data_IF_044229611126
#
_entry.id   IF_044229611126
#
_cell.length_a   1.000
_cell.length_b   1.000
_cell.length_c   1.000
_cell.angle_alpha   90.00
_cell.angle_beta   90.00
_cell.angle_gamma   90.00
#
_symmetry.space_group_name_H-M   'P 1'
#
loop_
_entity.id
_entity.type
_entity.pdbx_description
1 polymer ?
#
# COMPACT_ATOMS: atom_id res chain seq x y z
N UNK A 1 -20.45 -15.28 -13.77
CA UNK A 1 -20.31 -14.94 -12.60
C UNK A 1 -18.75 -14.12 -12.60
N UNK A 2 -18.90 -13.13 -12.83
CA UNK A 2 -17.20 -12.50 -13.03
C UNK A 2 -16.18 -13.04 -11.71
N UNK A 3 -15.29 -14.20 -12.31
CA UNK A 3 -14.38 -14.77 -11.59
C UNK A 3 -13.06 -13.94 -10.77
N UNK A 4 -13.28 -12.57 -11.53
CA UNK A 4 -12.05 -11.38 -11.33
C UNK A 4 -12.59 -10.91 -10.11
N UNK A 5 -14.55 -11.04 -9.74
CA UNK A 5 -14.34 -9.89 -8.76
C UNK A 5 -14.00 -11.10 -7.12
N UNK A 6 -13.78 -11.90 -7.42
CA UNK A 6 -13.74 -12.84 -6.58
C UNK A 6 -12.16 -13.26 -6.39
N UNK A 7 -11.47 -13.03 -7.48
CA UNK A 7 -10.40 -13.02 -7.11
C UNK A 7 -9.06 -11.67 -6.43
N UNK A 8 -10.02 -10.82 -7.33
CA UNK A 8 -9.82 -9.21 -6.04
C UNK A 8 -10.05 -9.53 -4.70
N UNK A 9 -10.96 -10.06 -4.27
CA UNK A 9 -11.28 -10.45 -2.96
C UNK A 9 -10.60 -11.29 -1.75
N UNK A 10 -9.39 -12.01 -2.81
CA UNK A 10 -8.23 -12.79 -2.23
C UNK A 10 -7.21 -11.78 -1.56
N UNK A 11 -7.26 -11.42 -1.85
CA UNK A 11 -6.35 -9.63 -1.42
C UNK A 11 -6.23 -9.47 -0.05
N UNK A 12 -7.54 -10.03 0.75
CA UNK A 12 -7.77 -10.29 2.07
C UNK A 12 -6.66 -11.35 2.80
N UNK A 13 -6.22 -12.53 1.98
CA UNK A 13 -5.67 -13.54 2.15
C UNK A 13 -4.02 -13.30 2.02
N UNK A 14 -3.66 -12.35 0.97
CA UNK A 14 -2.29 -12.13 0.89
C UNK A 14 -1.76 -10.96 2.10
N UNK A 15 -0.99 -12.15 2.86
CA UNK A 15 -0.32 -10.93 4.36
C UNK A 15 0.62 -11.05 3.80
N UNK A 16 0.82 -9.31 4.44
CA UNK A 16 2.06 -8.46 4.67
C UNK A 16 3.67 -9.27 4.50
N UNK A 17 4.47 -9.45 4.26
CA UNK A 17 5.53 -10.04 4.18
C UNK A 17 6.47 -8.69 4.70
N UNK A 18 6.30 -7.80 4.69
CA UNK A 18 7.62 -7.09 5.76
C UNK A 18 6.88 -7.52 7.06
N UNK A 19 5.42 -7.18 7.53
CA UNK A 19 5.55 -7.88 9.27
C UNK A 19 6.01 -9.28 9.31
N UNK A 20 5.55 -10.19 8.68
CA UNK A 20 5.67 -11.93 8.78
C UNK A 20 7.58 -11.67 9.07
N UNK A 21 7.94 -11.05 8.46
CA UNK A 21 9.74 -11.22 8.43
C UNK A 21 10.31 -10.35 9.66
N UNK A 22 9.66 -9.43 9.98
CA UNK A 22 9.81 -8.51 11.64
C UNK A 22 8.82 -9.45 12.91
N UNK A 23 8.69 -10.58 12.43
CA UNK A 23 7.66 -11.60 13.76
C UNK A 23 6.97 -10.60 14.26
N UNK A 24 6.14 -9.98 13.35
CA UNK A 24 4.79 -9.85 14.08
C UNK A 24 3.62 -10.81 13.94
N UNK A 25 3.02 -10.84 15.05
CA UNK A 25 1.99 -11.88 15.29
C UNK A 25 0.71 -11.27 14.38
N UNK A 26 0.06 -12.57 13.92
CA UNK A 26 -1.04 -11.98 13.34
C UNK A 26 -1.02 -10.61 12.57
N UNK A 27 0.07 -10.52 11.26
CA UNK A 27 0.18 -9.45 10.54
C UNK A 27 -1.39 -9.20 10.01
N UNK A 28 -1.77 -8.21 9.36
CA UNK A 28 -2.18 -7.64 8.48
C UNK A 28 -2.13 -7.97 7.48
N UNK A 29 -3.60 -8.60 6.46
CA UNK A 29 -3.86 -8.78 4.76
C UNK A 29 -2.97 -6.98 3.91
N UNK A 30 -2.74 -7.02 3.15
CA UNK A 30 -2.91 -6.12 1.94
C UNK A 30 -3.96 -5.91 1.69
N UNK A 31 -5.39 -6.06 1.89
CA UNK A 31 -6.73 -5.78 1.49
C UNK A 31 -6.45 -4.74 2.99
N UNK A 32 -6.27 -5.27 4.32
CA UNK A 32 -6.45 -3.97 5.39
C UNK A 32 -5.49 -2.93 5.21
N UNK A 33 -4.37 -3.11 4.95
CA UNK A 33 -3.43 -1.71 4.73
C UNK A 33 -4.05 -1.23 3.51
N UNK A 34 -4.80 -1.82 2.70
CA UNK A 34 -5.49 -0.86 1.29
C UNK A 34 -6.38 -0.12 1.77
N UNK A 35 -7.08 -0.74 3.10
CA UNK A 35 -8.31 0.31 3.76
C UNK A 35 -7.91 1.34 5.09
N UNK A 36 -6.73 0.83 5.23
CA UNK A 36 -5.67 2.30 6.39
C UNK A 36 -5.40 3.19 5.77
N UNK A 37 -4.97 2.84 4.05
CA UNK A 37 -4.57 4.30 3.63
C UNK A 37 -5.79 4.43 3.14
N UNK A 38 -7.00 4.28 3.00
CA UNK A 38 -8.01 4.84 2.39
C UNK A 38 -8.57 5.47 3.85
N UNK A 39 -8.94 5.17 5.15
CA UNK A 39 -9.01 5.83 5.99
C UNK A 39 -8.37 7.18 6.23
N UNK A 40 -7.03 7.33 6.05
CA UNK A 40 -5.71 7.96 6.05
C UNK A 40 -6.26 8.97 4.87
N UNK A 41 -6.68 8.94 3.70
CA UNK A 41 -6.82 10.02 2.88
C UNK A 41 -8.39 10.06 2.94
N UNK A 42 -9.47 9.92 3.67
CA UNK A 42 -10.49 10.80 4.36
C UNK A 42 -9.97 11.35 5.16
N UNK A 43 -8.82 11.47 5.73
CA UNK A 43 -8.98 12.47 6.73
C UNK A 43 -7.78 13.46 6.42
N UNK A 44 -7.12 13.23 5.39
CA UNK A 44 -5.18 14.02 5.07
C UNK A 44 -5.98 14.68 4.13
N UNK A 45 -6.67 13.94 3.30
CA UNK A 45 -6.44 14.89 1.43
C UNK A 45 -6.60 16.43 1.64
N UNK A 46 -5.63 16.68 0.68
CA UNK A 46 -5.33 17.89 0.72
C UNK A 46 -6.77 18.25 -0.28
N UNK A 47 -7.61 19.72 0.02
CA UNK A 47 -8.93 20.00 -0.69
C UNK A 47 -8.62 20.27 -2.48
N UNK A 48 -7.17 20.23 -2.43
CA UNK A 48 -7.07 21.11 -4.11
C UNK A 48 -7.08 19.23 -4.89
N UNK A 49 -6.55 18.11 -4.25
CA UNK A 49 -6.50 16.58 -4.61
C UNK A 49 -8.34 16.37 -4.74
N UNK A 50 -8.13 15.32 -5.79
CA UNK A 50 -9.84 14.98 -6.29
C UNK A 50 -9.73 13.36 -4.97
N UNK A 51 -10.50 13.55 -3.77
CA UNK A 51 -10.19 12.82 -3.25
C UNK A 51 -10.63 11.34 -3.48
N UNK A 52 -12.14 11.28 -4.52
CA UNK A 52 -12.47 10.12 -5.14
C UNK A 52 -11.58 9.43 -5.72
N UNK A 53 -11.07 10.13 -6.65
CA UNK A 53 -9.29 9.55 -7.20
C UNK A 53 -8.25 8.88 -6.26
N UNK A 54 -8.28 9.97 -5.06
CA UNK A 54 -7.07 9.32 -4.66
C UNK A 54 -7.63 8.07 -3.64
N UNK A 55 -8.84 7.57 -3.26
CA UNK A 55 -9.19 6.75 -2.83
C UNK A 55 -9.12 5.62 -3.86
N UNK A 56 -9.32 5.61 -4.83
CA UNK A 56 -9.70 4.77 -5.97
C UNK A 56 -8.16 4.19 -5.86
N UNK A 57 -6.96 4.94 -6.24
CA UNK A 57 -5.61 4.45 -6.05
C UNK A 57 -5.28 3.86 -4.92
N UNK A 58 -5.77 4.22 -3.79
CA UNK A 58 -5.80 3.20 -2.20
C UNK A 58 -6.02 2.30 -2.47
N UNK A 59 -7.35 1.48 -2.97
CA UNK A 59 -7.37 0.67 -3.56
C UNK A 59 -7.56 -0.32 -4.60
N UNK A 60 -6.56 0.07 -5.58
CA UNK A 60 -6.10 -0.43 -6.64
C UNK A 60 -4.42 -0.52 -6.72
N UNK A 61 -4.11 -0.31 -6.18
CA UNK A 61 -2.12 0.00 -6.58
C UNK A 61 -1.54 -1.44 -5.93
N UNK A 62 -2.08 -2.18 -5.02
CA UNK A 62 -1.31 -3.00 -4.95
C UNK A 62 -2.21 -4.67 -5.47
N UNK A 63 -3.48 -4.34 -5.93
CA UNK A 63 -4.46 -5.21 -6.09
C UNK A 63 -3.67 -6.48 -7.12
N UNK A 64 -2.56 -6.47 -7.88
CA UNK A 64 -1.69 -7.10 -8.77
C UNK A 64 -0.97 -8.57 -7.50
N UNK A 65 -0.79 -7.96 -6.14
CA UNK A 65 -0.37 -8.79 -5.36
C UNK A 65 -1.18 -9.93 -4.65
N UNK A 66 -2.52 -10.31 -5.17
CA UNK A 66 -2.99 -10.97 -5.46
C UNK A 66 -2.27 -12.78 -6.21
N UNK A 67 -1.97 -12.02 -7.18
CA UNK A 67 -1.02 -12.90 -7.98
C UNK A 67 0.30 -12.93 -8.09
N UNK A 68 1.28 -11.80 -7.61
CA UNK A 68 2.64 -12.30 -7.43
C UNK A 68 2.80 -12.07 -5.92
N UNK A 69 2.27 -12.07 -5.02
CA UNK A 69 2.07 -11.46 -3.33
C UNK A 69 3.18 -10.17 -3.00
N UNK A 70 2.73 -10.25 -1.77
CA UNK A 70 3.67 -8.86 -1.34
C UNK A 70 5.39 -9.17 -1.09
N UNK A 71 5.95 -9.24 -2.51
CA UNK A 71 7.56 -9.01 -2.19
C UNK A 71 7.90 -7.68 -1.74
N UNK A 72 8.91 -8.61 -0.79
CA UNK A 72 9.95 -7.46 0.03
C UNK A 72 10.91 -7.02 -0.24
N UNK A 73 11.82 -6.25 -0.36
CA UNK A 73 13.57 -5.72 -0.65
C UNK A 73 14.11 -6.90 -0.23
N UNK A 74 14.08 -8.32 0.47
CA UNK A 74 14.27 -9.13 0.65
C UNK A 74 14.43 -10.50 -0.43
N UNK A 75 13.46 -10.39 -1.56
CA UNK A 75 13.18 -10.94 -2.59
C UNK A 75 13.87 -10.81 -3.82
N UNK A 76 13.52 -11.62 -4.80
CA UNK A 76 14.02 -10.92 -5.99
C UNK A 76 12.80 -10.31 -6.40
N UNK A 77 13.48 -8.93 -6.78
CA UNK A 77 12.53 -7.88 -7.57
C UNK A 77 13.13 -7.87 -8.58
N UNK A 78 13.70 -8.41 -9.45
CA UNK A 78 14.25 -8.29 -10.76
C UNK A 78 13.02 -7.87 -11.68
N UNK A 79 12.07 -8.79 -11.37
CA UNK A 79 11.38 -8.64 -12.73
C UNK A 79 9.76 -8.17 -11.93
N UNK A 80 9.86 -7.39 -10.80
CA UNK A 80 8.19 -7.21 -10.01
C UNK A 80 7.54 -6.74 -11.04
N UNK A 81 8.12 -5.26 -11.43
CA UNK A 81 7.30 -4.29 -12.12
C UNK A 81 6.87 -5.10 -13.33
N UNK A 82 7.28 -6.05 -14.57
CA UNK A 82 6.78 -6.36 -15.48
C UNK A 82 5.63 -7.37 -14.79
N UNK A 83 5.91 -8.10 -14.24
CA UNK A 83 5.15 -9.01 -13.07
C UNK A 83 3.96 -8.79 -13.00
N UNK A 84 3.92 -7.68 -12.00
CA UNK A 84 2.82 -6.79 -11.67
C UNK A 84 2.11 -5.97 -12.69
N UNK A 85 2.21 -5.41 -13.80
CA UNK A 85 2.21 -4.88 -14.42
C UNK A 85 1.06 -6.21 -15.61
N UNK A 86 1.91 -7.31 -15.87
CA UNK A 86 1.30 -8.12 -16.53
C UNK A 86 -0.14 -8.63 -15.01
N UNK A 87 0.29 -8.44 -14.27
CA UNK A 87 -0.95 -9.40 -13.16
C UNK A 87 -1.93 -8.55 -13.67
N UNK A 88 -1.60 -6.89 -13.09
CA UNK A 88 -3.05 -6.39 -13.51
C UNK A 88 -3.47 -5.97 -14.77
N UNK A 89 -2.76 -6.28 -15.79
CA UNK A 89 -3.70 -6.27 -17.19
C UNK A 89 -4.69 -7.41 -17.30
N UNK A 90 -4.56 -8.16 -16.79
CA UNK A 90 -5.08 -9.83 -16.82
C UNK A 90 -6.10 -9.78 -15.79
N UNK A 91 -6.11 -8.98 -14.44
CA UNK A 91 -6.68 -9.09 -13.14
C UNK A 91 -8.01 -7.92 -13.60
N UNK A 92 -7.26 -6.54 -13.65
CA UNK A 92 -8.20 -5.54 -13.65
C UNK A 92 -7.62 -4.26 -14.88
N UNK A 93 -8.12 -4.93 -15.75
CA UNK A 93 -7.57 -3.95 -17.46
C UNK A 93 -8.24 -2.54 -17.14
N UNK A 94 -9.34 -2.42 -16.51
CA UNK A 94 -10.46 -1.29 -16.33
C UNK A 94 -9.39 -0.34 -15.74
N UNK A 95 -8.73 -0.69 -14.39
CA UNK A 95 -8.03 0.30 -13.81
C UNK A 95 -6.48 0.28 -13.86
N UNK A 96 -6.26 0.06 -15.34
CA UNK A 96 -4.24 0.02 -15.71
C UNK A 96 -3.80 1.30 -15.56
N UNK A 97 -5.10 2.58 -15.93
CA UNK A 97 -4.84 3.77 -16.04
C UNK A 97 -4.55 4.32 -14.32
N UNK A 98 -5.29 3.74 -13.54
CA UNK A 98 -5.27 4.15 -11.98
C UNK A 98 -3.47 3.38 -11.85
N UNK A 99 -3.29 2.59 -11.83
CA UNK A 99 -1.84 1.36 -11.82
C UNK A 99 -0.69 2.19 -12.30
N UNK A 100 -1.04 2.60 -13.41
CA UNK A 100 0.22 2.99 -14.40
C UNK A 100 0.61 4.52 -13.69
N UNK A 101 -0.46 4.85 -13.56
CA UNK A 101 -0.23 6.89 -12.99
C UNK A 101 0.23 6.60 -10.98
N UNK A 102 -0.39 5.07 -10.30
CA UNK A 102 0.33 5.22 -9.07
C UNK A 102 1.99 4.67 -9.28
N UNK A 103 2.17 3.90 -10.24
CA UNK A 103 3.43 3.46 -10.28
C UNK A 103 4.65 4.53 -11.20
N UNK A 104 3.98 5.44 -11.46
CA UNK A 104 5.06 6.53 -12.23
C UNK A 104 4.71 7.53 -11.41
N UNK A 105 3.76 7.85 -10.67
CA UNK A 105 4.02 9.21 -9.78
C UNK A 105 3.22 10.24 -10.71
N UNK A 106 2.35 9.83 -11.88
CA UNK A 106 2.84 11.28 -12.67
C UNK A 106 1.43 12.52 -12.36
N UNK A 107 0.11 12.22 -11.78
CA UNK A 107 -0.48 12.72 -10.77
C UNK A 107 0.36 13.22 -9.34
N UNK A 108 -0.61 14.97 -8.64
CA UNK A 108 -0.38 15.25 -7.96
C UNK A 108 -1.11 13.95 -6.88
N UNK A 109 -2.61 13.17 -7.30
CA UNK A 109 -2.73 11.99 -6.56
C UNK A 109 -1.84 10.91 -6.14
N UNK A 110 -1.80 10.48 -7.26
CA UNK A 110 -0.46 9.25 -6.92
C UNK A 110 0.81 9.41 -6.39
N UNK A 111 1.55 10.71 -6.70
CA UNK A 111 2.21 10.98 -5.66
C UNK A 111 1.81 11.19 -3.89
N UNK A 112 0.54 11.67 -4.10
CA UNK A 112 0.18 12.05 -2.65
C UNK A 112 -0.06 10.27 -2.01
N UNK A 113 -0.88 9.27 -2.94
CA UNK A 113 -1.19 8.27 -2.09
C UNK A 113 0.26 7.31 -1.67
N UNK A 114 1.08 7.48 -2.73
CA UNK A 114 2.68 6.77 -2.81
C UNK A 114 3.26 7.48 -1.38
N UNK A 115 3.07 8.28 -1.07
CA UNK A 115 3.04 8.60 0.34
C UNK A 115 2.46 8.68 1.51
N UNK A 116 0.79 8.24 1.16
CA UNK A 116 -0.05 7.56 2.05
C UNK A 116 0.59 6.05 2.46
N UNK A 117 0.62 4.85 1.15
CA UNK A 117 1.48 3.41 1.72
C UNK A 117 2.23 3.28 2.34
N UNK A 118 3.57 4.96 2.43
CA UNK A 118 4.86 4.64 3.60
C UNK A 118 3.83 5.02 5.27
N UNK A 119 3.37 5.97 4.98
CA UNK A 119 2.38 6.64 6.18
C UNK A 119 1.55 5.59 6.89
N UNK A 120 0.70 4.44 6.43
CA UNK A 120 0.36 4.02 6.63
C UNK A 120 0.90 2.68 7.28
N UNK A 121 2.33 1.98 6.73
CA UNK A 121 3.22 1.36 7.25
C UNK A 121 4.02 1.61 8.69
N UNK A 122 3.90 2.89 8.10
CA UNK A 122 4.81 3.85 9.50
C UNK A 122 3.96 3.67 10.75
N UNK A 123 2.60 4.19 10.54
CA UNK A 123 1.87 4.08 11.63
C UNK A 123 1.60 2.39 12.47
N UNK A 124 1.34 1.64 11.15
CA UNK A 124 1.06 0.30 11.27
C UNK A 124 2.16 -0.39 12.46
N UNK A 125 3.52 -0.08 12.05
CA UNK A 125 4.11 -0.54 12.86
C UNK A 125 4.08 0.20 14.43
N UNK A 126 4.37 1.74 14.52
CA UNK A 126 3.82 2.07 16.10
C UNK A 126 2.25 1.46 16.38
N UNK A 127 1.58 0.74 16.06
CA UNK A 127 0.64 0.03 16.47
C UNK A 127 0.67 -1.62 16.88
N UNK A 128 1.69 -2.04 15.90
CA UNK A 128 2.29 -3.31 16.38
C UNK A 128 3.26 -3.16 17.54
N UNK A 129 4.06 -2.46 17.53
CA UNK A 129 5.12 -2.28 19.06
C UNK A 129 4.08 -1.74 20.17
N UNK A 130 2.98 -1.04 20.11
CA UNK A 130 2.32 -0.70 21.29
C UNK A 130 1.69 -2.04 21.75
N UNK A 131 1.42 -2.88 20.59
CA UNK A 131 0.85 -4.58 21.37
C UNK A 131 1.42 -5.35 21.38
N UNK A 132 2.60 -5.91 20.65
CA UNK A 132 3.68 -7.01 20.57
C UNK A 132 4.84 -6.87 21.48
N UNK A 133 5.46 -5.83 21.79
CA UNK A 133 6.24 -5.34 22.26
C UNK A 133 7.48 -5.82 21.35
N UNK A 134 7.66 -5.49 20.50
CA UNK A 134 8.51 -5.35 18.80
C UNK A 134 9.61 -4.33 18.57
N UNK A 135 10.71 -4.62 18.66
CA UNK A 135 11.16 -3.14 17.41
C UNK A 135 10.85 -3.19 16.21
N UNK A 136 10.20 -2.07 15.97
CA UNK A 136 9.88 -2.19 14.39
C UNK A 136 10.17 -0.58 14.00
N UNK A 137 11.55 0.11 14.54
CA UNK A 137 12.02 1.29 14.68
C UNK A 137 12.50 1.58 12.96
N UNK A 138 13.04 0.47 12.01
CA UNK A 138 13.31 0.55 10.68
C UNK A 138 12.54 0.88 10.09
N UNK A 139 11.05 0.39 10.18
CA UNK A 139 9.94 0.79 9.37
C UNK A 139 9.26 1.97 9.44
N UNK A 140 9.32 2.66 10.91
CA UNK A 140 9.05 3.76 11.08
C UNK A 140 10.10 5.14 10.54
N UNK A 141 11.39 5.10 10.73
CA UNK A 141 12.73 5.47 10.44
C UNK A 141 12.25 5.65 8.63
N UNK A 142 12.06 4.23 7.88
CA UNK A 142 12.13 4.33 6.69
C UNK A 142 10.59 4.96 6.16
N UNK A 143 9.68 5.06 6.72
CA UNK A 143 8.87 5.84 6.14
C UNK A 143 9.11 7.42 6.38
N UNK A 144 9.36 7.42 7.29
CA UNK A 144 9.63 9.10 7.44
C UNK A 144 10.69 9.57 6.50
N UNK A 145 11.56 8.83 5.82
CA UNK A 145 12.60 9.06 4.92
C UNK A 145 11.82 9.35 3.55
N UNK A 146 10.59 8.41 3.79
CA UNK A 146 9.74 8.36 2.23
C UNK A 146 8.87 9.90 2.12
N UNK A 147 8.37 9.84 2.92
CA UNK A 147 7.39 11.47 2.73
C UNK A 147 7.78 12.21 2.94
N UNK A 148 7.70 13.23 2.35
CA UNK A 148 8.00 14.57 1.49
C UNK A 148 7.09 15.46 2.24
N UNK A 149 6.41 15.14 2.09
CA UNK A 149 5.06 16.22 3.23
C UNK A 149 5.14 16.08 4.41
N UNK A 150 5.04 17.43 4.93
CA UNK A 150 4.99 17.95 6.17
C UNK A 150 3.79 17.50 6.98
N UNK A 151 3.16 17.35 6.75
CA UNK A 151 1.74 17.60 7.14
C UNK A 151 1.38 15.58 7.12
N UNK A 152 1.82 15.05 6.82
CA UNK A 152 2.03 13.41 6.38
C UNK A 152 3.21 13.23 7.72
N UNK A 153 4.16 13.57 7.55
CA UNK A 153 4.96 13.52 8.33
C UNK A 153 5.21 13.50 9.48
N UNK A 154 4.56 14.63 10.24
CA UNK A 154 4.59 14.70 11.41
C UNK A 154 3.40 13.77 12.34
N UNK A 155 2.45 13.19 11.60
CA UNK A 155 1.98 11.65 12.31
C UNK A 155 2.41 10.80 12.57
N UNK A 156 4.11 10.56 11.66
CA UNK A 156 5.02 9.67 12.59
C UNK A 156 5.87 10.48 14.06
N UNK A 157 5.84 11.59 14.01
CA UNK A 157 6.42 12.10 15.78
C UNK A 157 6.11 11.85 16.99
#
# INVERSE_FOLDING_TARGET
MDERIMEWLELKNVTRAGWVRAGVENPESVAAHSWGMSILALRLCPPELDLARVLSLCLVHDLPEVRVGDLTPHDDCSTKAEDERAAMLALAPEWMDLFDDYEQGTTPEARFVKQLDKLDMGLQAKVYQRHQEINLDEFIESAKKRISDADLRVQLE
#
